data_IF_548021698759
#
_entry.id   IF_548021698759
#
_cell.length_a   1.000
_cell.length_b   1.000
_cell.length_c   1.000
_cell.angle_alpha   90.00
_cell.angle_beta   90.00
_cell.angle_gamma   90.00
#
_symmetry.space_group_name_H-M   'P 1'
#
loop_
_entity.id
_entity.type
_entity.pdbx_description
1 polymer ?
#
# COMPACT_ATOMS: atom_id res chain seq x y z
N UNK A 1 2.81 -10.91 -9.99
CA UNK A 1 2.55 -9.28 -10.11
C UNK A 1 1.56 -9.78 -9.16
N UNK A 2 1.10 -7.86 -8.65
CA UNK A 2 0.11 -7.89 -8.28
C UNK A 2 -1.20 -8.15 -9.02
N UNK A 3 -2.38 -8.58 -8.28
CA UNK A 3 -3.54 -8.50 -8.80
C UNK A 3 -4.29 -7.32 -9.29
N UNK A 4 -5.33 -7.67 -10.36
CA UNK A 4 -5.54 -5.90 -10.85
C UNK A 4 -6.68 -5.41 -9.30
N UNK A 5 -7.04 -6.34 -8.44
CA UNK A 5 -8.05 -5.39 -7.38
C UNK A 5 -6.27 -4.97 -6.74
N UNK A 6 -5.74 -5.05 -6.54
CA UNK A 6 -4.50 -5.16 -5.77
C UNK A 6 -4.01 -3.45 -6.75
N UNK A 7 -3.71 -3.40 -7.68
CA UNK A 7 -3.44 -2.27 -8.18
C UNK A 7 -4.30 -1.26 -8.29
N UNK A 8 -5.91 -1.60 -8.35
CA UNK A 8 -6.96 -0.44 -8.48
C UNK A 8 -7.07 0.23 -7.19
N UNK A 9 -6.83 -1.32 -5.87
CA UNK A 9 -6.35 -0.46 -4.45
C UNK A 9 -5.37 0.24 -4.17
N UNK A 10 -3.99 -0.17 -4.73
CA UNK A 10 -2.95 0.75 -4.74
C UNK A 10 -3.01 2.37 -5.22
N UNK A 11 -3.63 2.34 -6.32
CA UNK A 11 -3.81 3.89 -7.07
C UNK A 11 -4.46 4.58 -5.68
N UNK A 12 -5.90 3.86 -5.71
CA UNK A 12 -6.42 4.62 -4.22
C UNK A 12 -5.88 4.96 -3.11
N UNK A 13 -5.17 3.91 -2.67
CA UNK A 13 -4.26 4.43 -1.32
C UNK A 13 -3.38 5.39 -1.51
N UNK A 14 -2.27 5.05 -2.90
CA UNK A 14 -1.45 6.42 -3.39
C UNK A 14 -1.98 8.05 -3.55
N UNK A 15 -3.49 7.66 -4.23
CA UNK A 15 -4.37 8.75 -4.10
C UNK A 15 -4.76 9.50 -2.84
N UNK A 16 -5.30 8.82 -1.83
CA UNK A 16 -5.50 9.06 -0.48
C UNK A 16 -4.21 9.85 0.46
N UNK A 17 -3.34 8.94 -0.19
CA UNK A 17 -2.20 9.70 0.97
C UNK A 17 -1.94 10.70 0.07
N UNK A 18 -1.38 10.84 -1.17
CA UNK A 18 -1.21 12.55 -1.63
C UNK A 18 -2.18 13.45 -1.41
N UNK A 19 -3.58 13.22 -1.32
CA UNK A 19 -4.91 14.17 -0.73
C UNK A 19 -4.24 14.94 0.24
N UNK A 20 -3.82 13.75 1.37
CA UNK A 20 -3.38 14.06 3.15
C UNK A 20 -1.75 14.48 3.11
N UNK A 21 -1.01 14.51 1.95
CA UNK A 21 0.19 15.10 1.70
C UNK A 21 0.87 14.29 2.58
N UNK A 22 0.22 13.06 2.86
CA UNK A 22 1.73 11.67 3.13
C UNK A 22 2.47 11.65 2.73
N UNK A 23 3.79 11.57 2.69
CA UNK A 23 4.95 11.44 1.86
C UNK A 23 4.99 9.42 1.57
N UNK A 24 5.10 9.35 0.49
CA UNK A 24 4.92 7.50 0.07
C UNK A 24 6.00 7.30 -0.37
N UNK A 25 7.13 6.30 0.85
CA UNK A 25 8.86 6.57 1.18
C UNK A 25 8.98 5.10 -0.26
N UNK A 26 8.19 3.76 0.51
CA UNK A 26 8.45 2.61 0.09
C UNK A 26 7.00 2.43 -0.61
N UNK A 27 7.31 1.13 -1.98
CA UNK A 27 6.26 0.45 -2.24
C UNK A 27 6.56 -0.28 -2.60
N UNK A 28 6.05 -1.97 -2.27
CA UNK A 28 6.64 -3.17 -2.47
C UNK A 28 5.96 -4.52 -2.54
N UNK A 29 5.68 -5.16 -3.34
CA UNK A 29 5.24 -6.59 -4.01
C UNK A 29 5.87 -7.45 -3.48
N UNK A 30 5.33 -8.12 -2.49
CA UNK A 30 6.10 -9.74 -1.97
C UNK A 30 4.66 -10.55 -3.08
N UNK A 31 6.23 -11.68 -3.46
CA UNK A 31 5.66 -12.38 -4.60
C UNK A 31 5.04 -13.63 -3.48
N UNK A 32 5.84 -14.14 -2.53
CA UNK A 32 5.42 -15.32 -1.41
C UNK A 32 4.41 -15.29 -0.80
N UNK A 33 4.20 -13.95 -0.26
CA UNK A 33 2.96 -13.72 0.45
C UNK A 33 1.92 -13.47 -0.47
N UNK A 34 2.53 -12.71 -1.74
CA UNK A 34 1.13 -12.22 -2.27
C UNK A 34 0.80 -10.84 -2.22
N UNK A 35 1.47 -10.14 -1.50
CA UNK A 35 0.99 -9.21 -0.37
C UNK A 35 2.03 -7.85 -1.16
N UNK A 36 0.58 -6.24 -1.03
CA UNK A 36 1.63 -5.30 -1.75
C UNK A 36 1.59 -4.44 -0.28
N UNK A 37 3.08 -3.70 0.12
CA UNK A 37 3.36 -2.92 1.11
C UNK A 37 3.46 -1.73 1.05
N UNK A 38 2.49 -0.40 1.12
CA UNK A 38 2.81 0.88 1.15
C UNK A 38 3.58 1.31 2.45
N UNK A 39 5.25 1.97 2.55
CA UNK A 39 5.65 2.62 3.87
C UNK A 39 5.24 4.14 3.39
N UNK A 40 4.53 4.73 3.92
CA UNK A 40 4.41 5.85 3.86
C UNK A 40 4.36 6.65 5.01
N UNK A 41 3.84 7.98 5.50
CA UNK A 41 4.08 9.32 6.77
C UNK A 41 5.36 9.41 7.14
N UNK A 42 5.34 10.51 7.92
CA UNK A 42 6.58 10.95 8.28
C UNK A 42 7.67 9.94 8.76
N UNK A 43 8.53 9.88 8.66
CA UNK A 43 9.76 8.91 8.89
C UNK A 43 9.07 7.49 9.23
N UNK A 44 8.28 7.24 7.99
CA UNK A 44 7.44 5.84 8.10
C UNK A 44 6.38 5.18 8.79
N UNK A 45 5.96 6.38 9.57
CA UNK A 45 4.88 6.44 10.61
C UNK A 45 3.25 5.30 10.14
N UNK A 46 3.66 4.82 9.02
CA UNK A 46 2.23 4.10 8.38
C UNK A 46 2.87 3.00 7.31
N UNK A 47 2.19 1.92 7.67
CA UNK A 47 2.45 0.79 6.97
C UNK A 47 1.14 0.21 6.49
N UNK A 48 0.96 0.57 5.27
CA UNK A 48 -0.48 -0.10 4.61
C UNK A 48 -0.17 -1.54 3.45
N UNK A 49 -0.89 -2.30 4.18
CA UNK A 49 -0.78 -3.93 3.69
C UNK A 49 -1.99 -4.59 2.94
N UNK A 50 -2.02 -4.66 1.43
CA UNK A 50 -3.05 -5.01 0.46
C UNK A 50 -2.69 -6.51 -0.33
N UNK A 51 -3.78 -7.34 0.71
CA UNK A 51 -3.85 -8.64 0.17
C UNK A 51 -4.46 -8.99 -0.91
N UNK A 52 -4.01 -10.53 -1.29
CA UNK A 52 -3.86 -10.74 -3.12
C UNK A 52 -5.90 -10.51 -3.48
N UNK A 53 -6.44 -10.31 -2.46
CA UNK A 53 -7.84 -10.24 -2.97
C UNK A 53 -7.90 -8.39 -3.07
N UNK A 54 -7.17 -7.32 -2.74
CA UNK A 54 -7.14 -6.06 -2.97
C UNK A 54 -7.96 -5.55 -1.69
N UNK A 55 -8.00 -6.17 -0.83
CA UNK A 55 -8.25 -5.54 1.06
C UNK A 55 -7.25 -5.25 1.42
N UNK A 56 -6.86 -3.95 1.86
CA UNK A 56 -5.98 -3.35 2.47
C UNK A 56 -6.65 -2.82 3.84
N UNK A 57 -4.97 -2.55 5.21
CA UNK A 57 -5.47 -2.35 6.06
C UNK A 57 -4.32 -1.38 6.53
N UNK A 58 -4.16 -1.31 7.63
CA UNK A 58 -2.34 -0.80 8.36
C UNK A 58 -2.20 -1.94 9.18
N UNK A 59 -0.45 -2.25 9.13
CA UNK A 59 -0.08 -2.95 10.12
C UNK A 59 0.22 -2.33 11.00
N UNK A 60 -0.04 -3.05 12.22
CA UNK A 60 -0.05 -2.37 13.74
C UNK A 60 1.44 -3.07 14.31
#
# INVERSE_FOLDING_TARGET
MPTEKQKDTAIFVCQLLSNLYQPINVFRYDKRIKTLSILAGINDSLEIVINENGFWDFES
#
